data_IF_187956815367
#
_entry.id   IF_187956815367
#
_cell.length_a   1.000
_cell.length_b   1.000
_cell.length_c   1.000
_cell.angle_alpha   90.00
_cell.angle_beta   90.00
_cell.angle_gamma   90.00
#
_symmetry.space_group_name_H-M   'P 1'
#
loop_
_entity.id
_entity.type
_entity.pdbx_description
1 polymer ?
#
# COMPACT_ATOMS: atom_id res chain seq x y z
N UNK A 1 28.00 16.56 -24.22
CA UNK A 1 27.44 17.09 -23.65
C UNK A 1 27.30 18.43 -23.20
N UNK A 2 26.32 18.91 -22.93
CA UNK A 2 26.21 20.43 -22.29
C UNK A 2 26.06 20.53 -20.89
N UNK A 3 26.89 20.41 -19.93
CA UNK A 3 26.96 20.79 -18.43
C UNK A 3 26.11 22.05 -17.90
N UNK A 4 25.13 21.66 -17.40
CA UNK A 4 24.41 23.21 -16.56
C UNK A 4 24.57 22.99 -15.35
N UNK A 5 24.71 23.83 -14.51
CA UNK A 5 25.03 23.58 -13.28
C UNK A 5 23.41 24.44 -12.63
N UNK A 6 23.36 23.50 -11.43
CA UNK A 6 21.47 24.16 -11.35
C UNK A 6 21.84 24.17 -9.99
N UNK A 7 21.75 25.55 -9.72
CA UNK A 7 21.54 25.30 -8.22
C UNK A 7 20.74 24.36 -7.22
N UNK A 8 21.31 23.81 -6.06
CA UNK A 8 20.45 22.78 -5.55
C UNK A 8 19.05 23.17 -4.73
N UNK A 9 18.84 24.19 -4.41
CA UNK A 9 17.17 24.47 -4.06
C UNK A 9 16.56 24.43 -5.56
N UNK A 10 17.12 24.87 -6.72
CA UNK A 10 16.19 24.40 -8.18
C UNK A 10 15.99 22.96 -8.38
N UNK A 11 17.29 21.99 -7.89
CA UNK A 11 17.14 20.67 -8.27
C UNK A 11 16.03 19.91 -7.34
N UNK A 12 15.81 20.72 -5.96
CA UNK A 12 15.05 20.04 -5.35
C UNK A 12 13.67 20.05 -5.46
N UNK A 13 13.18 21.39 -6.29
CA UNK A 13 11.78 21.86 -6.65
C UNK A 13 11.78 20.88 -7.66
N UNK A 14 12.23 20.63 -8.35
CA UNK A 14 12.41 19.53 -10.09
C UNK A 14 12.26 18.06 -9.40
N UNK A 15 12.80 17.68 -8.13
CA UNK A 15 13.14 16.54 -7.69
C UNK A 15 11.82 16.38 -7.23
N UNK A 16 10.83 17.08 -6.37
CA UNK A 16 9.61 17.44 -5.58
C UNK A 16 8.85 17.45 -6.79
N UNK A 17 8.83 17.82 -8.08
CA UNK A 17 7.55 18.43 -8.72
C UNK A 17 7.82 16.65 -9.50
N UNK A 18 8.44 16.26 -9.58
CA UNK A 18 9.04 14.80 -10.93
C UNK A 18 8.42 13.84 -10.05
N UNK A 19 8.56 13.74 -8.40
CA UNK A 19 7.83 12.93 -7.16
C UNK A 19 6.74 12.73 -6.96
N UNK A 20 5.73 14.24 -6.98
CA UNK A 20 4.49 14.36 -7.05
C UNK A 20 4.25 14.21 -8.44
N UNK A 21 4.34 14.07 -9.72
CA UNK A 21 4.11 13.67 -10.81
C UNK A 21 3.76 12.08 -10.84
N UNK A 22 4.84 11.51 -10.54
CA UNK A 22 4.78 9.79 -10.57
C UNK A 22 3.65 9.43 -9.85
N UNK A 23 4.31 9.83 -8.32
CA UNK A 23 2.68 9.71 -7.52
C UNK A 23 1.26 9.78 -8.02
N UNK A 24 0.73 11.00 -8.46
CA UNK A 24 -0.35 11.24 -9.25
C UNK A 24 -0.53 10.64 -10.42
N UNK A 25 0.29 10.18 -11.31
CA UNK A 25 0.06 9.02 -12.12
C UNK A 25 0.01 8.02 -11.89
N UNK A 26 1.11 7.21 -10.66
CA UNK A 26 0.86 5.65 -10.14
C UNK A 26 -0.45 6.18 -9.27
N UNK A 27 -1.15 6.55 -8.76
CA UNK A 27 -2.62 6.71 -8.58
C UNK A 27 -3.46 6.45 -9.65
N UNK A 28 -3.30 7.10 -10.60
CA UNK A 28 -4.53 7.32 -11.49
C UNK A 28 -4.23 5.95 -12.43
N UNK A 29 -3.17 5.06 -12.32
CA UNK A 29 -3.14 4.05 -13.00
C UNK A 29 -3.30 2.85 -12.49
N UNK A 30 -4.29 3.24 -10.80
CA UNK A 30 -4.10 2.02 -10.16
C UNK A 30 -3.41 1.18 -9.36
N UNK A 31 -2.28 1.46 -9.53
CA UNK A 31 -0.76 0.65 -8.90
C UNK A 31 -0.57 0.68 -7.86
N UNK A 32 -1.43 1.51 -6.97
CA UNK A 32 -1.94 0.44 -5.48
C UNK A 32 -2.39 -0.71 -5.55
N UNK A 33 -1.54 -1.15 -4.81
CA UNK A 33 -2.19 -2.90 -4.47
C UNK A 33 -2.75 -2.72 -2.85
N UNK A 34 -3.70 -3.97 -2.78
CA UNK A 34 -3.98 -4.05 -1.38
C UNK A 34 -3.04 -5.48 -1.11
N UNK A 35 -2.49 -5.68 0.34
CA UNK A 35 -1.85 -6.75 1.13
C UNK A 35 -1.99 -7.51 2.17
N UNK A 36 -2.82 -8.25 2.81
CA UNK A 36 -2.79 -8.42 4.53
C UNK A 36 -1.49 -8.73 4.98
N UNK A 37 -0.85 -8.44 6.28
CA UNK A 37 0.03 -7.94 6.59
C UNK A 37 -0.34 -7.53 8.24
N UNK A 38 -0.04 -8.49 9.01
CA UNK A 38 -0.53 -8.68 10.28
C UNK A 38 -1.50 -9.00 11.01
N UNK A 39 -2.62 -9.70 9.65
CA UNK A 39 -3.88 -10.10 9.75
C UNK A 39 -4.82 -8.62 9.56
N UNK A 40 -4.16 -7.56 9.16
CA UNK A 40 -4.94 -6.43 8.53
C UNK A 40 -5.04 -6.06 6.90
N UNK A 41 -6.03 -5.74 6.58
CA UNK A 41 -5.68 -5.35 4.96
C UNK A 41 -5.37 -3.96 4.83
N UNK A 42 -4.03 -4.00 4.17
CA UNK A 42 -3.47 -2.76 3.84
C UNK A 42 -3.09 -2.15 2.75
N UNK A 43 -3.47 -1.24 1.97
CA UNK A 43 -3.61 -0.54 0.89
C UNK A 43 -2.01 -0.08 1.15
N UNK A 44 -1.01 -0.43 0.08
CA UNK A 44 0.17 -0.53 -0.05
C UNK A 44 0.32 0.88 -1.56
N UNK A 45 0.35 2.25 -0.74
CA UNK A 45 0.48 3.18 -2.30
C UNK A 45 1.41 2.83 -3.03
N UNK A 46 1.34 3.72 -4.46
CA UNK A 46 2.41 3.68 -5.57
C UNK A 46 3.81 4.45 -4.98
N UNK A 47 3.97 5.32 -4.07
CA UNK A 47 4.84 5.98 -3.29
C UNK A 47 5.16 5.76 -2.03
N UNK A 48 4.70 3.95 -1.92
CA UNK A 48 5.44 2.76 -0.58
C UNK A 48 4.58 3.83 0.79
N UNK A 49 3.43 4.43 0.39
CA UNK A 49 2.47 4.85 1.72
C UNK A 49 1.46 3.32 1.99
N UNK A 50 1.18 3.20 3.52
CA UNK A 50 0.45 2.43 3.75
C UNK A 50 -0.86 3.28 4.38
N UNK A 51 -1.35 2.22 4.07
CA UNK A 51 -2.94 2.73 4.26
C UNK A 51 -3.93 1.69 4.65
N UNK A 52 -4.01 1.44 6.52
CA UNK A 52 -5.14 0.64 6.85
C UNK A 52 -6.45 0.60 6.43
N UNK A 53 -6.76 0.08 5.52
CA UNK A 53 -8.51 -0.43 5.22
C UNK A 53 -9.28 -0.84 6.01
N UNK A 54 -9.58 -0.35 7.15
CA UNK A 54 -10.73 -0.88 8.01
C UNK A 54 -10.26 -1.78 9.25
N UNK A 55 -11.09 -2.27 9.97
CA UNK A 55 -11.35 -3.28 10.84
C UNK A 55 -11.90 -4.90 10.44
N UNK A 56 -10.60 -5.61 9.65
CA UNK A 56 -11.21 -6.69 9.26
C UNK A 56 -9.61 -7.49 10.17
N UNK A 57 -9.36 -7.98 11.04
CA UNK A 57 -8.35 -9.03 11.34
C UNK A 57 -9.01 -10.34 10.80
N UNK A 58 -7.84 -10.48 9.01
CA UNK A 58 -8.02 -11.66 8.74
C UNK A 58 -6.88 -12.59 9.06
N UNK A 59 -7.52 -13.52 9.84
CA UNK A 59 -6.92 -14.45 10.75
C UNK A 59 -8.02 -16.05 10.91
N UNK A 60 -7.50 -16.86 11.44
CA UNK A 60 -8.59 -18.18 11.69
C UNK A 60 -9.26 -18.06 12.80
N UNK A 61 -10.57 -18.25 13.06
CA UNK A 61 -10.92 -18.35 14.71
C UNK A 61 -11.83 -19.75 14.55
N UNK A 62 -10.99 -20.11 15.86
CA UNK A 62 -11.27 -21.22 16.37
C UNK A 62 -12.56 -21.34 17.04
N UNK A 63 -13.65 -22.26 16.24
CA UNK A 63 -15.05 -21.78 16.16
C UNK A 63 -15.04 -23.93 16.84
N UNK A 64 -15.70 -23.68 18.13
CA UNK A 64 -15.74 -25.50 18.56
C UNK A 64 -17.10 -26.07 17.74
N UNK A 65 -16.02 -27.26 16.92
CA UNK A 65 -17.08 -28.17 16.28
C UNK A 65 -18.16 -29.20 17.37
N UNK A 66 -19.53 -28.65 16.95
CA UNK A 66 -20.48 -29.50 17.48
C UNK A 66 -20.52 -30.35 16.73
N UNK A 67 -19.43 -31.96 17.39
CA UNK A 67 -19.81 -33.04 16.67
C UNK A 67 -20.77 -34.23 17.40
N UNK A 68 -21.98 -34.16 16.33
CA UNK A 68 -23.16 -34.88 16.89
C UNK A 68 -22.58 -36.56 16.56
N UNK A 69 -22.47 -37.20 17.44
CA UNK A 69 -22.61 -38.51 17.49
C UNK A 69 -24.33 -39.46 17.25
N UNK A 70 -24.14 -39.49 15.98
CA UNK A 70 -25.58 -40.56 15.87
C UNK A 70 -25.51 -41.93 16.55
N UNK A 71 -26.20 -41.89 17.71
CA UNK A 71 -26.29 -43.53 18.09
C UNK A 71 -26.96 -44.25 17.29
N UNK A 72 -26.39 -45.31 16.91
CA UNK A 72 -27.20 -46.80 16.30
C UNK A 72 -27.61 -47.54 17.42
#
# INVERSE_FOLDING_TARGET
MKTKEINKEKLNTIHLKASKNAIRVNKALGLSYQKVEGGQLIEVGSDGTKKVLGKPKFGTVKTEVKSFKLKR
#
